data_IF_030640931337
#
_entry.id   IF_030640931337
#
_cell.length_a   1.000
_cell.length_b   1.000
_cell.length_c   1.000
_cell.angle_alpha   90.00
_cell.angle_beta   90.00
_cell.angle_gamma   90.00
#
_symmetry.space_group_name_H-M   'P 1'
#
loop_
_entity.id
_entity.type
_entity.pdbx_description
1 polymer ?
#
# COMPACT_ATOMS: atom_id res chain seq x y z
N UNK A 1 -10.89 -58.68 -22.50
CA UNK A 1 -10.21 -58.12 -21.45
C UNK A 1 -9.58 -57.05 -22.06
N UNK A 2 -9.70 -55.34 -22.62
CA UNK A 2 -10.00 -54.19 -22.71
C UNK A 2 -9.13 -53.10 -21.35
N UNK A 3 -7.75 -53.50 -21.13
CA UNK A 3 -7.28 -52.17 -19.97
C UNK A 3 -6.77 -50.73 -20.72
N UNK A 4 -8.13 -50.07 -19.86
CA UNK A 4 -8.20 -48.86 -19.90
C UNK A 4 -6.71 -48.19 -19.41
N UNK A 5 -5.62 -47.24 -19.91
CA UNK A 5 -5.29 -46.67 -19.59
C UNK A 5 -5.35 -45.07 -19.45
N UNK A 6 -5.42 -44.81 -17.96
CA UNK A 6 -5.88 -43.38 -17.59
C UNK A 6 -4.55 -42.65 -17.74
N UNK A 7 -4.46 -41.69 -18.37
CA UNK A 7 -3.28 -40.71 -18.72
C UNK A 7 -3.76 -39.99 -17.35
N UNK A 8 -3.19 -39.88 -15.88
CA UNK A 8 -3.39 -38.13 -15.47
C UNK A 8 -2.11 -37.43 -16.08
N UNK A 9 -3.05 -36.49 -16.48
CA UNK A 9 -2.53 -34.94 -16.63
C UNK A 9 -2.22 -34.00 -15.93
N UNK A 10 -0.49 -34.45 -15.47
CA UNK A 10 -0.34 -33.12 -14.47
C UNK A 10 -0.08 -31.95 -15.12
N UNK A 11 -1.10 -30.98 -14.89
CA UNK A 11 -1.22 -29.63 -15.56
C UNK A 11 -0.12 -28.89 -14.20
N UNK A 12 0.92 -28.49 -14.50
CA UNK A 12 1.79 -27.95 -13.72
C UNK A 12 1.35 -26.21 -13.15
N UNK A 13 1.33 -26.24 -11.95
CA UNK A 13 0.83 -24.94 -11.71
C UNK A 13 1.55 -24.12 -11.70
N UNK A 14 1.67 -23.26 -12.58
CA UNK A 14 2.50 -22.05 -12.88
C UNK A 14 1.73 -21.45 -11.57
N UNK A 15 2.50 -21.50 -10.27
CA UNK A 15 2.49 -19.99 -9.53
C UNK A 15 3.21 -18.96 -10.24
N UNK A 16 2.90 -18.19 -10.71
CA UNK A 16 3.09 -16.71 -11.02
C UNK A 16 3.47 -16.42 -9.98
N UNK A 17 4.73 -16.37 -9.47
CA UNK A 17 6.16 -16.08 -8.55
C UNK A 17 5.71 -13.99 -8.55
N UNK A 18 4.68 -13.17 -8.36
CA UNK A 18 5.12 -11.96 -8.53
C UNK A 18 5.88 -11.27 -8.01
N UNK A 19 6.97 -10.91 -9.86
CA UNK A 19 8.03 -10.09 -9.25
C UNK A 19 7.84 -8.69 -8.97
N UNK A 20 7.87 -8.89 -7.47
CA UNK A 20 8.46 -7.45 -6.30
C UNK A 20 9.43 -6.23 -6.86
N UNK A 21 9.24 -5.88 -8.06
CA UNK A 21 10.18 -4.65 -8.31
C UNK A 21 10.33 -3.29 -7.38
N UNK A 22 10.57 -3.76 -6.41
CA UNK A 22 11.35 -2.98 -5.32
C UNK A 22 12.64 -2.52 -5.67
N UNK A 23 12.86 -0.96 -5.18
CA UNK A 23 14.10 -0.18 -4.82
C UNK A 23 14.64 -0.74 -3.82
N UNK A 24 16.20 -1.15 -3.79
CA UNK A 24 16.77 -1.45 -2.70
C UNK A 24 17.54 -0.19 -2.28
N UNK A 25 17.64 0.42 -1.42
CA UNK A 25 18.61 1.72 -1.09
C UNK A 25 18.76 1.84 0.37
N UNK A 26 19.27 2.50 1.33
CA UNK A 26 19.95 2.67 2.14
C UNK A 26 19.06 4.02 2.76
N UNK A 27 18.46 4.07 4.20
CA UNK A 27 18.74 5.62 4.38
C UNK A 27 19.90 6.27 4.57
N UNK A 28 19.79 7.70 4.04
CA UNK A 28 20.85 8.34 4.48
C UNK A 28 21.24 8.44 5.46
N UNK A 29 20.43 8.46 6.57
CA UNK A 29 21.36 8.81 7.62
C UNK A 29 21.58 7.90 9.13
N UNK A 30 21.01 6.84 8.70
CA UNK A 30 21.35 5.57 9.58
C UNK A 30 21.97 4.23 8.85
N UNK A 31 21.85 4.25 7.29
CA UNK A 31 22.60 3.46 6.54
C UNK A 31 22.24 2.02 6.62
N UNK A 32 20.82 2.24 7.57
CA UNK A 32 20.09 0.56 7.48
C UNK A 32 19.69 0.61 5.84
N UNK A 33 18.94 -0.80 5.78
CA UNK A 33 18.39 -0.41 4.05
C UNK A 33 16.73 -0.52 4.20
N UNK A 34 17.02 0.23 2.97
CA UNK A 34 15.23 0.67 3.25
C UNK A 34 14.91 -0.62 1.83
N UNK A 35 13.50 -0.46 1.51
CA UNK A 35 12.68 -0.67 0.14
C UNK A 35 11.73 0.19 0.02
N UNK A 36 11.73 0.32 -1.21
CA UNK A 36 10.66 1.15 -1.85
C UNK A 36 10.18 1.02 -3.12
N UNK A 37 8.88 0.79 -3.14
CA UNK A 37 7.99 1.54 -4.71
C UNK A 37 8.22 1.68 -5.54
N UNK A 38 8.75 2.83 -5.41
CA UNK A 38 8.79 4.19 -5.70
C UNK A 38 7.51 4.70 -6.12
N UNK A 39 7.18 5.99 -6.87
CA UNK A 39 6.56 7.03 -6.54
C UNK A 39 4.94 5.87 -7.73
N UNK A 40 4.07 5.31 -7.78
CA UNK A 40 3.34 5.16 -8.32
C UNK A 40 1.48 5.88 -8.65
N UNK A 41 1.44 6.20 -9.87
CA UNK A 41 0.69 6.82 -10.24
C UNK A 41 -1.16 6.16 -10.39
N UNK A 42 -1.99 7.01 -8.92
CA UNK A 42 -3.28 6.32 -8.85
C UNK A 42 -4.35 7.38 -9.09
N UNK A 43 -4.78 8.24 -11.01
CA UNK A 43 -5.60 8.65 -10.93
C UNK A 43 -5.02 10.37 -10.57
N UNK A 44 -5.34 11.26 -10.10
CA UNK A 44 -4.76 12.58 -9.34
C UNK A 44 -3.75 12.29 -8.12
N UNK A 45 -3.45 11.64 -7.88
CA UNK A 45 -2.66 11.00 -6.63
C UNK A 45 -1.41 10.03 -6.87
N UNK A 46 -0.41 10.19 -6.70
CA UNK A 46 0.43 9.39 -6.50
C UNK A 46 1.13 8.44 -5.53
N UNK A 47 1.02 7.30 -5.27
CA UNK A 47 1.58 6.58 -3.70
C UNK A 47 3.10 6.14 -3.83
N UNK A 48 3.75 6.24 -2.72
CA UNK A 48 5.18 5.50 -2.39
C UNK A 48 5.14 4.80 -1.08
N UNK A 49 5.59 3.57 -1.20
CA UNK A 49 5.30 2.60 -0.18
C UNK A 49 6.97 2.40 0.10
N UNK A 50 7.32 3.01 1.55
CA UNK A 50 9.06 2.73 1.81
C UNK A 50 8.68 1.75 3.30
N UNK A 51 9.18 0.79 3.05
CA UNK A 51 9.69 -0.23 4.59
C UNK A 51 10.91 0.14 5.10
N UNK A 52 11.24 -0.25 5.99
CA UNK A 52 12.40 -0.03 6.86
C UNK A 52 12.10 -1.40 8.00
N UNK A 53 13.24 -1.98 8.58
CA UNK A 53 12.91 -2.96 9.94
C UNK A 53 12.51 -2.50 11.09
N UNK A 54 12.12 -1.51 10.98
CA UNK A 54 10.94 -1.03 12.14
C UNK A 54 9.47 -0.23 11.06
N UNK A 55 9.36 -0.16 10.38
CA UNK A 55 8.41 0.50 9.98
C UNK A 55 7.74 0.15 8.19
N UNK A 56 7.38 0.85 7.66
CA UNK A 56 6.19 0.71 6.87
C UNK A 56 5.35 2.15 6.19
N UNK A 57 6.08 2.52 5.35
CA UNK A 57 5.29 4.06 5.48
C UNK A 57 4.56 4.32 4.27
N UNK A 58 3.50 5.01 3.65
CA UNK A 58 2.60 5.13 2.90
C UNK A 58 2.51 6.45 2.48
N UNK A 59 3.29 7.29 1.42
CA UNK A 59 3.05 8.34 1.21
C UNK A 59 2.49 8.64 -0.01
N UNK A 60 1.12 9.76 0.24
CA UNK A 60 0.20 9.89 -0.57
C UNK A 60 0.73 11.07 -1.23
N UNK A 61 1.14 11.51 -2.40
CA UNK A 61 0.94 13.21 -3.04
C UNK A 61 0.02 13.42 -3.73
N UNK A 62 -1.00 13.76 -3.62
CA UNK A 62 -2.11 14.86 -4.57
C UNK A 62 -1.23 16.10 -5.29
N UNK A 63 -1.39 15.71 -6.61
CA UNK A 63 -1.14 16.24 -7.73
C UNK A 63 -2.18 17.32 -7.99
N UNK A 64 -3.03 17.64 -7.89
CA UNK A 64 -4.35 18.31 -7.87
C UNK A 64 -3.63 19.31 -6.87
N UNK A 65 -3.27 20.73 -7.29
CA UNK A 65 -3.34 21.61 -6.25
C UNK A 65 -4.57 22.70 -6.55
N UNK A 66 -5.13 22.03 -5.37
CA UNK A 66 -6.25 23.12 -5.16
C UNK A 66 -5.63 23.96 -3.64
N UNK A 67 -5.65 25.15 -3.62
CA UNK A 67 -4.75 26.07 -2.75
C UNK A 67 -5.27 25.47 -1.17
N UNK A 68 -6.16 25.16 -0.75
CA UNK A 68 -6.47 24.92 0.63
C UNK A 68 -6.20 23.65 1.04
N UNK A 69 -5.19 23.04 0.63
CA UNK A 69 -5.69 21.05 1.33
C UNK A 69 -4.43 21.17 2.36
N UNK A 70 -4.12 21.39 3.57
CA UNK A 70 -3.21 21.75 4.39
C UNK A 70 -4.11 19.96 5.16
N UNK A 71 -2.61 19.15 5.23
CA UNK A 71 -2.63 17.68 6.12
C UNK A 71 -2.31 18.08 7.52
N UNK A 72 -2.31 17.62 8.90
CA UNK A 72 -1.98 17.67 10.00
C UNK A 72 -1.95 16.44 10.63
N UNK A 73 -1.84 16.39 12.24
CA UNK A 73 -1.78 15.13 12.98
C UNK A 73 -3.55 14.73 13.01
N UNK A 74 -4.52 15.79 12.95
CA UNK A 74 -5.98 15.53 13.02
C UNK A 74 -6.54 15.02 12.02
N UNK A 75 -5.63 15.10 10.40
CA UNK A 75 -6.15 14.69 9.27
C UNK A 75 -6.28 13.24 9.13
N UNK A 76 -7.09 12.57 8.06
CA UNK A 76 -7.21 11.56 8.29
C UNK A 76 -7.43 10.79 7.10
N UNK A 77 -6.93 9.59 6.85
CA UNK A 77 -7.22 8.67 5.38
C UNK A 77 -8.18 7.73 5.95
N UNK A 78 -9.09 7.31 4.66
CA UNK A 78 -9.97 6.12 4.86
C UNK A 78 -10.03 5.36 3.81
N UNK A 79 -9.36 4.09 3.87
CA UNK A 79 -9.55 2.80 2.87
C UNK A 79 -11.31 2.36 3.08
N UNK A 80 -11.49 2.48 1.67
CA UNK A 80 -12.99 2.13 1.50
C UNK A 80 -12.49 0.35 0.91
N UNK A 81 -13.40 -0.67 1.12
CA UNK A 81 -12.80 -1.69 1.12
C UNK A 81 -14.47 -2.71 0.13
N UNK A 82 -14.40 -3.86 -0.46
CA UNK A 82 -15.26 -4.09 -1.16
C UNK A 82 -16.29 -4.30 0.29
N UNK A 83 -17.43 -4.28 -0.23
CA UNK A 83 -18.78 -4.41 1.21
C UNK A 83 -18.70 -2.95 1.79
N UNK A 84 -18.28 -2.44 1.24
CA UNK A 84 -18.45 -0.94 2.32
C UNK A 84 -17.75 -0.52 3.44
N UNK A 85 -16.75 -1.35 3.97
CA UNK A 85 -16.24 -1.51 5.21
C UNK A 85 -14.95 -0.37 5.30
N UNK A 86 -14.53 0.08 6.31
CA UNK A 86 -13.68 0.98 6.01
C UNK A 86 -12.68 0.67 7.32
N UNK A 87 -11.28 1.05 6.87
CA UNK A 87 -10.21 1.61 8.31
C UNK A 87 -9.69 2.46 7.77
N UNK A 88 -10.15 3.34 8.98
CA UNK A 88 -9.28 4.71 9.16
C UNK A 88 -8.18 4.98 9.88
N UNK A 89 -7.04 6.05 9.20
CA UNK A 89 -5.48 6.14 9.94
C UNK A 89 -5.76 7.59 10.17
N UNK A 90 -4.79 8.32 10.72
CA UNK A 90 -4.33 9.57 10.99
C UNK A 90 -3.10 9.78 10.24
N UNK A 91 -3.11 10.53 9.56
CA UNK A 91 -1.38 11.46 8.81
C UNK A 91 -0.52 11.05 10.28
N UNK A 92 0.77 11.19 10.12
CA UNK A 92 1.90 10.38 10.60
C UNK A 92 3.01 11.81 10.50
N UNK A 93 2.70 12.36 9.46
CA UNK A 93 3.55 13.24 8.82
C UNK A 93 3.13 14.45 9.78
N UNK A 94 4.48 15.11 9.17
CA UNK A 94 4.46 16.93 9.66
C UNK A 94 3.35 17.15 9.10
N UNK A 95 2.56 18.65 10.02
CA UNK A 95 1.93 19.51 8.83
C UNK A 95 2.35 20.44 7.67
N UNK A 96 1.70 20.43 6.62
CA UNK A 96 1.81 20.94 5.09
C UNK A 96 0.86 21.07 4.18
N UNK A 97 0.68 21.90 3.72
CA UNK A 97 0.13 22.08 2.61
C UNK A 97 0.47 22.26 1.23
N UNK A 98 1.46 20.81 1.27
CA UNK A 98 1.96 20.72 0.09
C UNK A 98 0.89 19.29 -0.90
N UNK A 99 0.11 18.75 -0.31
CA UNK A 99 -0.60 17.76 -0.52
C UNK A 99 0.11 16.46 -0.19
N UNK A 100 1.13 16.34 0.65
CA UNK A 100 1.66 15.10 1.21
C UNK A 100 0.76 14.96 2.58
N UNK A 101 0.33 13.48 2.47
CA UNK A 101 -0.18 12.84 3.65
C UNK A 101 0.89 11.03 3.51
N UNK A 102 1.00 10.73 5.36
CA UNK A 102 1.65 9.88 5.46
C UNK A 102 0.86 8.91 6.12
N UNK A 103 1.06 7.97 6.20
CA UNK A 103 0.73 6.41 7.14
C UNK A 103 1.81 5.60 7.47
N UNK A 104 1.70 5.62 8.83
CA UNK A 104 2.96 4.63 9.00
C UNK A 104 2.58 3.43 9.88
N UNK A 105 2.99 2.65 9.74
CA UNK A 105 2.57 0.94 10.32
C UNK A 105 3.88 0.53 11.04
N UNK A 106 4.28 -0.71 11.78
CA UNK A 106 5.26 -0.83 12.33
C UNK A 106 5.42 -2.49 10.99
N UNK A 107 6.70 -2.78 10.95
CA UNK A 107 6.87 -3.49 10.60
C UNK A 107 6.87 -4.57 11.81
N UNK A 108 6.67 -5.58 11.30
CA UNK A 108 6.82 -6.88 12.47
C UNK A 108 6.47 -7.96 11.35
N UNK A 109 7.19 -8.95 12.36
CA UNK A 109 7.46 -10.87 11.53
C UNK A 109 5.55 -11.22 11.81
N UNK A 110 4.57 -10.37 12.58
CA UNK A 110 3.68 -10.84 12.66
C UNK A 110 2.45 -9.45 12.11
N UNK A 111 2.12 -9.56 10.80
CA UNK A 111 1.43 -8.26 9.92
C UNK A 111 0.72 -7.96 11.26
N UNK A 112 0.47 -6.45 11.62
CA UNK A 112 -0.51 -6.23 12.32
C UNK A 112 -1.81 -6.11 11.56
N UNK A 113 -3.47 -6.40 12.32
CA UNK A 113 -4.30 -6.48 11.69
C UNK A 113 -4.74 -5.45 10.76
N UNK A 114 -4.48 -4.14 11.10
CA UNK A 114 -5.19 -3.25 10.33
C UNK A 114 -4.55 -3.10 8.98
N UNK A 115 -2.66 -3.41 8.90
CA UNK A 115 -1.69 -3.90 7.64
C UNK A 115 -2.39 -5.03 6.80
N UNK A 116 -2.81 -6.46 8.07
CA UNK A 116 -3.45 -7.39 7.19
C UNK A 116 -4.72 -7.07 6.45
N UNK A 117 -5.57 -6.32 6.97
CA UNK A 117 -6.66 -5.90 6.14
C UNK A 117 -6.34 -5.28 4.62
N UNK A 118 -5.61 -4.13 4.62
CA UNK A 118 -4.74 -3.94 3.34
C UNK A 118 -4.46 -4.71 2.32
N UNK A 119 -3.55 -5.96 2.57
CA UNK A 119 -2.79 -6.97 2.17
C UNK A 119 -3.98 -8.01 1.16
N UNK A 120 -5.01 -8.35 2.37
CA UNK A 120 -6.59 -9.42 2.05
C UNK A 120 -7.51 -9.18 1.24
N UNK A 121 -7.79 -7.65 1.76
CA UNK A 121 -9.06 -7.04 0.87
C UNK A 121 -8.88 -6.28 -0.17
N UNK A 122 -9.44 -5.96 -1.42
CA UNK A 122 -9.51 -4.56 -2.49
C UNK A 122 -10.10 -3.81 -1.86
N UNK A 123 -9.06 -2.68 -2.18
CA UNK A 123 -9.72 -1.18 -1.84
C UNK A 123 -10.12 -0.47 -2.91
N UNK A 124 -11.39 -0.20 -2.98
CA UNK A 124 -12.80 0.51 -4.16
C UNK A 124 -11.77 2.00 -3.84
N UNK A 125 -11.65 2.66 -2.79
CA UNK A 125 -11.73 4.03 -2.81
C UNK A 125 -10.74 4.33 -1.60
N UNK A 126 -9.97 5.61 -1.72
CA UNK A 126 -9.22 6.09 -0.66
C UNK A 126 -10.01 7.66 -0.47
N UNK A 127 -9.95 7.71 0.72
CA UNK A 127 -10.73 9.67 0.55
C UNK A 127 -9.57 9.94 1.86
N UNK A 128 -8.99 10.91 1.74
CA UNK A 128 -8.30 11.90 2.39
C UNK A 128 -8.90 13.17 3.20
N UNK A 129 -9.13 13.45 4.16
CA UNK A 129 -9.51 14.27 4.75
C UNK A 129 -8.62 15.20 5.46
N UNK A 130 -8.61 16.71 4.74
CA UNK A 130 -7.53 17.94 5.60
C UNK A 130 -8.07 18.25 6.42
N UNK A 131 -7.41 19.07 7.20
CA UNK A 131 -7.09 20.11 8.64
C UNK A 131 -8.61 20.77 8.35
N UNK A 132 -9.31 21.30 7.05
CA UNK A 132 -10.13 22.13 6.71
C UNK A 132 -11.79 21.37 6.25
N UNK A 133 -11.68 20.17 6.75
CA UNK A 133 -12.40 18.88 6.39
C UNK A 133 -13.04 19.22 5.17
N UNK A 134 -12.10 19.74 3.98
CA UNK A 134 -12.00 19.30 2.46
C UNK A 134 -11.50 17.34 2.41
N UNK A 135 -12.36 17.53 1.40
CA UNK A 135 -11.97 16.11 1.17
C UNK A 135 -11.71 15.41 -0.22
N UNK A 136 -10.55 14.82 -0.86
CA UNK A 136 -9.88 14.07 -1.96
C UNK A 136 -10.49 12.96 -1.80
N UNK A 137 -11.73 12.43 -2.75
CA UNK A 137 -11.71 10.77 -3.03
C UNK A 137 -10.65 10.23 -4.20
N UNK A 138 -10.52 9.12 -4.23
CA UNK A 138 -9.71 8.38 -5.03
C UNK A 138 -10.40 6.86 -5.33
N UNK A 139 -11.29 6.88 -6.79
CA UNK A 139 -12.07 5.76 -6.74
C UNK A 139 -11.16 4.95 -7.67
N UNK A 140 -11.13 3.63 -7.42
CA UNK A 140 -9.97 2.79 -8.01
C UNK A 140 -10.60 1.70 -8.54
N UNK A 141 -10.59 1.79 -9.99
CA UNK A 141 -10.76 0.45 -11.18
C UNK A 141 -10.54 -0.59 -10.72
N UNK A 142 -11.16 -1.93 -11.47
CA UNK A 142 -10.71 -3.38 -10.59
C UNK A 142 -9.27 -3.74 -10.94
N UNK A 143 -8.49 -3.06 -12.32
CA UNK A 143 -7.58 -3.13 -12.24
C UNK A 143 -6.41 -2.35 -11.02
N UNK A 144 -6.62 -1.39 -10.62
CA UNK A 144 -5.48 -0.56 -10.36
C UNK A 144 -6.35 -1.00 -8.87
N UNK A 145 -6.99 -1.58 -8.15
CA UNK A 145 -7.24 -2.61 -7.06
C UNK A 145 -6.61 -3.19 -6.48
N UNK A 146 -6.40 -4.24 -7.89
CA UNK A 146 -5.81 -5.42 -8.03
C UNK A 146 -4.43 -5.28 -7.56
N UNK A 147 -3.81 -4.34 -8.62
CA UNK A 147 -2.37 -3.21 -8.44
C UNK A 147 -2.25 -2.71 -7.38
N UNK A 148 -3.01 -2.38 -6.19
CA UNK A 148 -2.57 -1.62 -5.21
C UNK A 148 -2.76 -2.78 -4.12
N UNK A 149 -3.07 -3.56 -3.92
CA UNK A 149 -3.12 -4.65 -3.31
C UNK A 149 -1.81 -5.69 -3.53
N UNK A 150 -1.81 -5.80 -4.63
CA UNK A 150 -0.46 -6.71 -4.93
C UNK A 150 0.91 -5.77 -4.32
N UNK A 151 0.63 -4.64 -4.70
CA UNK A 151 1.90 -3.73 -4.38
C UNK A 151 1.93 -3.32 -2.70
N UNK A 152 0.98 -3.62 -1.88
CA UNK A 152 1.19 -3.39 -0.41
C UNK A 152 1.56 -4.89 -0.27
N UNK A 153 0.96 -5.85 -0.64
CA UNK A 153 1.63 -6.99 -0.45
C UNK A 153 3.07 -7.72 -0.54
N UNK A 154 3.35 -6.76 -1.75
CA UNK A 154 5.04 -7.18 -2.00
C UNK A 154 5.40 -6.64 -0.56
N UNK A 155 5.74 -5.23 -0.97
CA UNK A 155 6.32 -4.25 0.25
C UNK A 155 6.27 -4.59 2.00
N UNK A 156 5.26 -5.54 1.95
CA UNK A 156 4.89 -5.50 3.30
C UNK A 156 6.01 -7.44 3.40
N UNK A 157 5.63 -8.21 2.95
CA UNK A 157 6.04 -9.62 2.58
C UNK A 157 7.60 -9.27 2.70
N UNK A 158 7.85 -8.48 1.76
CA UNK A 158 9.72 -8.66 1.61
C UNK A 158 10.37 -7.54 2.51
N UNK A 159 9.58 -6.36 3.40
CA UNK A 159 10.13 -5.71 4.19
C UNK A 159 10.10 -6.78 5.80
N UNK A 160 9.69 -7.40 5.83
CA UNK A 160 9.87 -8.38 6.67
C UNK A 160 11.36 -8.91 7.18
N UNK A 161 12.32 -9.05 5.57
CA UNK A 161 13.10 -9.64 5.58
C UNK A 161 14.30 -8.81 5.99
N UNK A 162 13.50 -7.12 6.49
CA UNK A 162 14.96 -6.60 6.99
C UNK A 162 14.89 -6.17 8.32
N UNK A 163 13.87 -6.99 9.17
CA UNK A 163 13.26 -6.63 10.38
C UNK A 163 14.78 -7.16 10.96
N UNK A 164 15.52 -6.74 12.25
CA UNK A 164 16.62 -7.70 12.84
C UNK A 164 16.11 -8.20 14.34
#
# INVERSE_FOLDING_TARGET
MKRFFSVIFLLPLLSFAQDCKLKKTKDQFSQEPKLSTGFVPFSSTTLSIDADGKEIDFLFTITNKSDERCFDDASTISFVFEGKQKSIFRNTGTMNCEGLFHVTFKNLQTTPGNLQRLITKKITAISLTGNNKSVTTITLGPQQQQELMNLITCIVNEGKTLIK
#
